data_IF_479331184392
#
_entry.id   IF_479331184392
#
_cell.length_a   1.000
_cell.length_b   1.000
_cell.length_c   1.000
_cell.angle_alpha   90.00
_cell.angle_beta   90.00
_cell.angle_gamma   90.00
#
_symmetry.space_group_name_H-M   'P 1'
#
loop_
_entity.id
_entity.type
_entity.pdbx_description
1 polymer ?
#
# COMPACT_ATOMS: atom_id res chain seq x y z
N UNK A 1 -4.88 27.87 12.39
CA UNK A 1 -4.48 26.27 12.45
C UNK A 1 -4.89 25.78 11.54
N UNK A 2 -4.33 24.79 10.30
CA UNK A 2 -4.63 23.71 9.70
C UNK A 2 -4.99 22.68 10.47
N UNK A 3 -5.66 21.61 10.54
CA UNK A 3 -5.70 20.34 11.10
C UNK A 3 -4.87 19.68 11.10
N UNK A 4 -3.83 19.02 11.72
CA UNK A 4 -2.53 17.73 11.26
C UNK A 4 -3.26 16.69 10.62
N UNK A 5 -4.04 16.57 10.21
CA UNK A 5 -5.14 15.34 9.87
C UNK A 5 -3.83 14.50 9.06
N UNK A 6 -3.48 13.55 9.51
CA UNK A 6 -2.71 12.29 9.00
C UNK A 6 -3.48 11.65 7.85
N UNK A 7 -3.24 11.55 7.02
CA UNK A 7 -4.08 10.54 5.79
C UNK A 7 -3.38 9.27 5.53
N UNK A 8 -4.67 8.51 5.83
CA UNK A 8 -4.54 6.54 5.41
C UNK A 8 -5.27 6.56 4.48
N UNK A 9 -4.59 5.73 3.56
CA UNK A 9 -4.44 5.16 2.40
C UNK A 9 -4.25 3.13 2.71
N UNK A 10 -5.77 2.72 1.93
CA UNK A 10 -5.40 1.30 1.94
C UNK A 10 -5.95 0.60 0.66
N UNK A 11 -4.64 -0.39 0.20
CA UNK A 11 -4.68 -0.48 -1.14
C UNK A 11 -5.01 -2.79 -0.83
N UNK A 12 -6.19 -2.99 -1.63
CA UNK A 12 -6.31 -4.10 -2.05
C UNK A 12 -5.56 -4.19 -3.39
N UNK A 13 -5.04 -5.49 -3.38
CA UNK A 13 -4.12 -5.86 -4.60
C UNK A 13 -4.47 -6.98 -4.46
N UNK A 14 -4.50 -8.27 -6.06
CA UNK A 14 -4.72 -9.52 -6.38
C UNK A 14 -4.06 -10.24 -7.72
N UNK A 15 -3.56 -11.21 -7.51
CA UNK A 15 -2.62 -11.79 -8.46
C UNK A 15 -3.82 -12.45 -9.23
N UNK A 16 -2.75 -13.09 -10.70
CA UNK A 16 -3.94 -14.01 -11.09
C UNK A 16 -4.21 -15.11 -10.65
N UNK A 17 -3.25 -15.86 -9.54
CA UNK A 17 -3.76 -17.21 -8.67
C UNK A 17 -4.84 -16.83 -7.51
N UNK A 18 -5.56 -15.18 -7.78
CA UNK A 18 -6.56 -15.31 -6.68
C UNK A 18 -6.01 -15.02 -5.30
N UNK A 19 -4.39 -14.65 -4.95
CA UNK A 19 -4.07 -14.34 -3.78
C UNK A 19 -4.51 -13.09 -3.51
N UNK A 20 -4.84 -12.72 -2.19
CA UNK A 20 -5.20 -11.27 -2.29
C UNK A 20 -4.20 -10.70 -1.11
N UNK A 21 -3.78 -9.71 -1.00
CA UNK A 21 -3.39 -8.74 0.18
C UNK A 21 -3.74 -7.03 0.28
N UNK A 22 -3.08 -7.21 1.15
CA UNK A 22 -3.46 -5.45 2.33
C UNK A 22 -1.94 -4.50 2.09
N UNK A 23 -1.72 -3.47 1.82
CA UNK A 23 -1.15 -2.41 1.82
C UNK A 23 -1.52 -1.02 2.41
N UNK A 24 -0.83 -0.04 3.56
CA UNK A 24 -1.39 0.53 3.89
C UNK A 24 -0.02 2.08 3.97
N UNK A 25 -0.49 3.36 3.10
CA UNK A 25 0.14 4.30 3.53
C UNK A 25 -0.51 5.49 4.41
N UNK A 26 0.88 6.22 4.92
CA UNK A 26 0.23 6.99 6.11
C UNK A 26 1.27 8.24 5.67
N UNK A 27 0.42 9.51 5.34
CA UNK A 27 1.11 10.73 5.28
C UNK A 27 0.03 11.90 5.80
N UNK A 28 0.78 13.05 5.70
CA UNK A 28 -0.36 14.76 5.60
C UNK A 28 -0.50 14.32 3.93
N UNK A 29 -0.12 14.05 3.00
CA UNK A 29 -0.17 14.64 1.90
C UNK A 29 -0.96 12.69 0.93
N UNK A 30 -2.02 13.05 0.33
CA UNK A 30 -2.25 11.86 -0.48
C UNK A 30 -2.26 11.28 -1.72
N UNK A 31 -0.92 12.07 -1.97
CA UNK A 31 -0.22 11.55 -3.09
C UNK A 31 0.77 10.82 -2.77
N UNK A 32 1.39 11.26 -1.33
CA UNK A 32 2.60 10.29 -1.05
C UNK A 32 1.98 9.21 -0.02
N UNK A 33 1.10 9.21 0.48
CA UNK A 33 0.21 7.74 1.36
C UNK A 33 0.10 7.08 -0.03
N UNK A 34 -0.79 7.23 -0.94
CA UNK A 34 -1.04 6.25 -2.15
C UNK A 34 0.09 5.98 -2.87
N UNK A 35 1.34 6.51 -2.76
CA UNK A 35 2.53 6.13 -3.08
C UNK A 35 2.79 5.39 -2.61
N UNK A 36 3.44 5.45 -1.43
CA UNK A 36 3.64 4.71 -0.63
C UNK A 36 2.97 2.90 -0.46
N UNK A 37 1.41 3.44 -0.11
CA UNK A 37 1.03 1.80 -0.39
C UNK A 37 0.95 1.23 -1.37
N UNK A 38 1.02 1.76 -2.57
CA UNK A 38 1.25 1.05 -3.89
C UNK A 38 2.43 0.33 -4.22
N UNK A 39 4.09 1.24 -3.75
CA UNK A 39 5.15 0.57 -3.82
C UNK A 39 5.32 -0.95 -2.74
N UNK A 40 4.56 -0.74 -1.71
CA UNK A 40 4.36 -1.18 -0.81
C UNK A 40 4.16 -2.74 -1.29
N UNK A 41 3.20 -2.23 -1.83
CA UNK A 41 2.14 -3.56 -2.25
C UNK A 41 3.27 -4.29 -3.68
N UNK A 42 3.65 -4.08 -4.38
CA UNK A 42 4.20 -4.77 -5.80
C UNK A 42 5.56 -5.02 -5.21
N UNK A 43 6.16 -4.66 -3.77
CA UNK A 43 7.21 -5.35 -2.64
C UNK A 43 6.88 -6.25 -2.52
N UNK A 44 5.71 -6.28 -1.89
CA UNK A 44 5.16 -7.84 -0.61
C UNK A 44 5.08 -8.93 -1.81
N UNK A 45 4.62 -8.35 -3.00
CA UNK A 45 4.06 -9.28 -3.98
C UNK A 45 5.65 -10.17 -4.78
N UNK A 46 6.65 -9.32 -4.85
CA UNK A 46 7.47 -9.85 -5.33
C UNK A 46 8.66 -11.01 -4.26
N UNK A 47 8.39 -10.09 -2.70
CA UNK A 47 9.17 -11.04 -1.64
C UNK A 47 8.33 -12.51 -1.83
N UNK A 48 7.12 -12.21 -1.65
CA UNK A 48 5.94 -13.66 -1.64
C UNK A 48 6.54 -14.40 -2.67
N UNK A 49 6.75 -14.29 -3.67
CA UNK A 49 6.82 -14.95 -4.48
C UNK A 49 8.49 -15.67 -4.70
N UNK A 50 9.37 -14.88 -4.31
CA UNK A 50 10.85 -15.76 -3.68
C UNK A 50 10.58 -16.46 -2.46
N UNK A 51 9.42 -16.24 -1.58
CA UNK A 51 9.64 -17.19 -0.84
C UNK A 51 8.65 -18.87 -1.20
N UNK A 52 8.32 -18.74 -2.45
CA UNK A 52 7.41 -19.68 -2.54
C UNK A 52 8.36 -20.67 -3.38
#
# INVERSE_FOLDING_TARGET
GGTEATTRVLIESRDDSGDRWFTVGVSENIIDASFNALVDSIRFKLMKEQIK
#
